data_IF_026290285418
#
_entry.id   IF_026290285418
#
_cell.length_a   1.000
_cell.length_b   1.000
_cell.length_c   1.000
_cell.angle_alpha   90.00
_cell.angle_beta   90.00
_cell.angle_gamma   90.00
#
_symmetry.space_group_name_H-M   'P 1'
#
loop_
_entity.id
_entity.type
_entity.pdbx_description
1 polymer ?
#
# COMPACT_ATOMS: atom_id res chain seq x y z
N UNK A 1 -17.26 -6.09 -1.79
CA UNK A 1 -16.94 -4.32 -2.04
C UNK A 1 -15.60 -4.11 -2.11
N UNK A 2 -15.39 -2.94 -2.65
CA UNK A 2 -14.24 -1.96 -2.46
C UNK A 2 -14.27 -1.15 -1.55
N UNK A 3 -13.97 -1.35 -0.24
CA UNK A 3 -14.47 0.42 0.44
C UNK A 3 -12.92 1.19 0.71
N UNK A 4 -13.02 2.49 0.87
CA UNK A 4 -12.04 3.44 1.29
C UNK A 4 -12.48 3.93 1.93
N UNK A 5 -11.85 4.45 3.40
CA UNK A 5 -12.23 5.56 4.28
C UNK A 5 -12.11 6.77 4.02
N UNK A 6 -12.03 7.77 4.77
CA UNK A 6 -11.80 9.04 4.21
C UNK A 6 -10.17 9.55 4.17
N UNK A 7 -10.02 10.54 3.22
CA UNK A 7 -8.43 10.99 3.16
C UNK A 7 -7.57 9.68 2.72
N UNK A 8 -8.15 8.77 2.19
CA UNK A 8 -7.16 7.57 1.72
C UNK A 8 -6.37 8.13 0.47
N UNK A 9 -5.25 8.13 0.19
CA UNK A 9 -4.41 8.73 -1.08
C UNK A 9 -4.09 7.24 -1.84
N UNK A 10 -4.22 7.18 -2.89
CA UNK A 10 -4.34 6.46 -4.03
C UNK A 10 -3.30 7.34 -5.21
N UNK A 11 -2.26 6.45 -5.08
CA UNK A 11 -1.01 7.43 -6.06
C UNK A 11 -0.73 6.42 -7.31
N UNK A 12 -0.44 6.75 -8.68
CA UNK A 12 -0.54 5.83 -9.11
C UNK A 12 0.26 6.88 -10.03
N UNK A 13 0.92 5.68 -11.31
CA UNK A 13 2.09 6.22 -12.59
C UNK A 13 1.34 5.87 -13.82
N UNK A 14 1.62 5.98 -15.02
CA UNK A 14 1.14 5.57 -16.34
C UNK A 14 1.95 4.37 -16.64
N UNK A 15 2.43 4.04 -15.71
CA UNK A 15 3.82 2.63 -15.94
C UNK A 15 3.25 1.60 -14.72
N UNK A 16 2.97 2.22 -13.87
CA UNK A 16 2.28 1.59 -12.43
C UNK A 16 1.55 1.87 -11.68
N UNK A 17 0.06 0.99 -12.24
CA UNK A 17 -1.13 1.54 -11.90
C UNK A 17 -1.43 0.47 -10.01
N UNK A 18 -2.27 1.06 -9.32
CA UNK A 18 -2.75 0.54 -8.16
C UNK A 18 -3.98 -0.44 -9.05
N UNK A 19 -4.22 -1.62 -8.18
CA UNK A 19 -4.71 -2.72 -8.77
C UNK A 19 -5.30 -3.45 -7.66
N UNK A 20 -7.02 -3.00 -7.08
CA UNK A 20 -7.68 -3.80 -6.21
C UNK A 20 -8.88 -4.34 -6.87
N UNK A 21 -8.70 -5.85 -6.78
CA UNK A 21 -9.21 -6.76 -7.60
C UNK A 21 -10.18 -7.50 -6.52
N UNK A 22 -11.67 -8.46 -6.81
CA UNK A 22 -11.76 -9.01 -5.71
C UNK A 22 -12.10 -10.56 -6.93
N UNK A 23 -11.65 -11.48 -6.47
CA UNK A 23 -11.79 -13.19 -7.16
C UNK A 23 -12.68 -13.69 -6.11
N UNK A 24 -13.71 -13.73 -5.95
CA UNK A 24 -14.53 -14.68 -5.01
C UNK A 24 -15.92 -15.44 -6.44
N UNK A 25 -15.66 -17.16 -5.95
CA UNK A 25 -16.53 -17.92 -6.89
C UNK A 25 -17.85 -17.11 -6.56
N UNK A 26 -18.20 -16.82 -5.55
CA UNK A 26 -19.34 -16.49 -5.25
C UNK A 26 -19.96 -15.09 -5.50
N UNK A 27 -20.87 -14.74 -5.79
CA UNK A 27 -21.43 -13.64 -6.39
C UNK A 27 -22.03 -12.99 -4.70
N UNK A 28 -21.19 -11.84 -4.59
CA UNK A 28 -21.15 -10.48 -3.57
C UNK A 28 -20.13 -10.88 -2.27
N UNK A 29 -19.63 -12.13 -2.31
CA UNK A 29 -18.06 -12.41 -1.23
C UNK A 29 -17.01 -12.02 -2.09
N UNK A 30 -16.34 -11.65 -0.89
CA UNK A 30 -15.23 -10.86 -1.26
C UNK A 30 -15.02 -9.52 -0.86
N UNK A 31 -14.10 -9.38 -0.31
CA UNK A 31 -14.05 -7.69 0.78
C UNK A 31 -13.05 -7.06 0.45
N UNK A 32 -12.77 -5.71 0.13
CA UNK A 32 -11.64 -5.12 0.40
C UNK A 32 -11.86 -4.37 1.01
N UNK A 33 -11.73 -3.51 2.39
CA UNK A 33 -11.80 -2.49 3.35
C UNK A 33 -10.42 -1.58 3.70
N UNK A 34 -10.32 -0.43 3.39
CA UNK A 34 -9.66 0.33 3.73
C UNK A 34 -9.70 1.22 4.99
N UNK A 35 -9.66 1.58 5.88
CA UNK A 35 -9.62 2.68 7.20
C UNK A 35 -9.31 3.74 6.70
N UNK A 36 -9.11 5.20 7.37
CA UNK A 36 -8.87 6.36 7.02
C UNK A 36 -7.63 7.11 7.02
N UNK A 37 -7.18 7.62 6.17
CA UNK A 37 -5.49 8.34 6.28
C UNK A 37 -5.10 7.03 5.78
N UNK A 38 -5.01 6.41 4.73
CA UNK A 38 -4.24 5.41 4.33
C UNK A 38 -4.04 5.26 3.31
N UNK A 39 -2.41 5.30 2.77
CA UNK A 39 -1.22 5.79 1.74
C UNK A 39 -1.45 4.79 0.93
N UNK A 40 -1.21 4.12 -0.70
CA UNK A 40 -1.76 3.37 -1.63
C UNK A 40 -0.77 3.92 -2.63
N UNK A 41 0.66 3.32 -2.44
CA UNK A 41 1.68 3.83 -3.72
C UNK A 41 1.36 2.81 -5.08
N UNK A 42 2.46 3.30 -6.08
CA UNK A 42 2.26 3.11 -7.40
C UNK A 42 2.44 1.67 -7.36
N UNK A 43 1.87 0.85 -8.08
CA UNK A 43 1.95 -1.02 -8.69
C UNK A 43 1.83 -1.20 -7.43
N UNK A 44 0.58 -1.15 -6.34
CA UNK A 44 0.39 -1.76 -5.23
C UNK A 44 -0.48 -2.77 -5.73
N UNK A 45 -0.66 -4.05 -5.17
CA UNK A 45 -1.68 -5.08 -5.81
C UNK A 45 -2.44 -5.63 -4.42
N UNK A 46 -3.82 -5.76 -4.51
CA UNK A 46 -4.85 -6.66 -3.35
C UNK A 46 -5.63 -7.30 -3.95
N UNK A 47 -5.71 -8.26 -3.81
CA UNK A 47 -6.61 -9.32 -4.43
C UNK A 47 -6.96 -10.42 -3.43
N UNK A 48 -8.45 -10.28 -3.28
CA UNK A 48 -9.03 -10.89 -2.20
C UNK A 48 -10.05 -11.37 -2.95
N UNK A 49 -10.39 -12.98 -2.28
CA UNK A 49 -11.13 -14.12 -2.84
C UNK A 49 -12.39 -13.85 -1.19
N UNK A 50 -11.69 -13.62 -0.24
CA UNK A 50 -12.64 -13.42 0.72
C UNK A 50 -12.87 -12.07 2.04
N UNK A 51 -11.94 -11.67 2.15
CA UNK A 51 -11.24 -10.39 3.09
C UNK A 51 -10.34 -9.87 3.28
N UNK A 52 -9.88 -8.71 3.10
CA UNK A 52 -8.47 -7.98 3.48
C UNK A 52 -8.95 -6.90 4.09
N UNK A 53 -8.77 -6.72 5.10
CA UNK A 53 -8.66 -5.16 6.03
C UNK A 53 -7.54 -4.78 5.94
N UNK A 54 -7.66 -3.29 6.20
CA UNK A 54 -6.14 -2.15 6.41
C UNK A 54 -6.85 -1.80 7.40
N UNK A 55 -6.40 -1.30 8.47
CA UNK A 55 -6.60 -0.16 9.10
C UNK A 55 -6.41 1.13 8.83
N UNK A 56 -6.70 2.49 10.12
CA UNK A 56 -6.51 4.02 9.58
C UNK A 56 -4.85 3.48 9.85
N UNK A 57 -4.60 4.64 9.13
CA UNK A 57 -3.00 5.76 9.13
C UNK A 57 -2.22 4.61 8.48
N UNK A 58 -2.51 3.48 7.92
CA UNK A 58 -1.53 2.49 7.27
C UNK A 58 -0.89 3.17 5.33
N UNK A 59 0.15 2.68 5.59
CA UNK A 59 1.11 3.05 4.06
C UNK A 59 1.26 1.93 3.60
N UNK A 60 0.94 1.89 2.35
CA UNK A 60 1.56 0.76 1.48
C UNK A 60 2.34 1.36 0.24
N UNK A 61 3.57 0.60 0.62
CA UNK A 61 4.76 0.81 -0.37
C UNK A 61 4.61 0.67 -1.81
N UNK A 62 5.36 1.14 -2.80
CA UNK A 62 5.02 0.47 -4.10
C UNK A 62 5.50 -0.69 -4.71
N UNK A 63 4.71 -1.35 -5.49
CA UNK A 63 4.77 -2.47 -5.58
C UNK A 63 4.90 -3.99 -4.67
N UNK A 64 4.20 -3.58 -3.73
CA UNK A 64 3.60 -4.84 -2.42
C UNK A 64 2.58 -5.73 -2.85
N UNK A 65 2.56 -6.43 -2.95
CA UNK A 65 1.52 -7.53 -3.35
C UNK A 65 0.87 -8.07 -1.78
N UNK A 66 -0.66 -8.05 -2.01
CA UNK A 66 -1.56 -8.82 -0.96
C UNK A 66 -2.53 -9.11 -1.11
N UNK A 67 -2.77 -10.51 -0.47
CA UNK A 67 -3.36 -11.76 -1.24
C UNK A 67 -4.32 -12.38 0.15
N UNK A 68 -5.21 -12.98 0.43
CA UNK A 68 -5.90 -13.32 1.27
C UNK A 68 -6.20 -15.00 0.63
N UNK A 69 -5.47 -15.62 -0.34
CA UNK A 69 -5.86 -17.06 -1.47
C UNK A 69 -4.69 -17.42 -1.72
N UNK A 70 -4.54 -19.07 -1.73
CA UNK A 70 -3.52 -19.59 -2.85
C UNK A 70 -4.70 -19.28 -4.26
N UNK A 71 -4.06 -18.88 -5.04
CA UNK A 71 -5.03 -19.11 -5.77
C UNK A 71 -4.84 -20.85 -7.22
N UNK A 72 -4.32 -21.42 -6.30
CA UNK A 72 -3.81 -23.05 -6.89
C UNK A 72 -4.25 -23.53 -5.89
N UNK A 73 -4.93 -24.91 -5.65
CA UNK A 73 -4.98 -25.55 -4.89
C UNK A 73 -3.17 -26.48 -5.32
N UNK A 74 -2.60 -27.08 -4.23
CA UNK A 74 -1.85 -27.90 -4.44
C UNK A 74 -1.38 -28.79 -5.58
N UNK A 75 -2.64 -29.91 -5.15
CA UNK A 75 -2.93 -30.97 -5.79
C UNK A 75 -3.86 -30.80 -6.77
N UNK A 76 -4.53 -29.98 -6.94
CA UNK A 76 -6.01 -29.88 -8.29
C UNK A 76 -5.59 -28.33 -8.29
N UNK A 77 -4.83 -28.06 -9.66
CA UNK A 77 -3.88 -26.68 -9.73
C UNK A 77 -5.42 -25.85 -10.81
N UNK A 78 -6.54 -26.89 -11.14
CA UNK A 78 -7.44 -25.82 -12.19
C UNK A 78 -8.19 -25.49 -10.77
N UNK A 79 -8.08 -25.77 -9.53
CA UNK A 79 -9.38 -25.05 -8.48
C UNK A 79 -8.64 -24.01 -7.96
N UNK A 80 -9.44 -23.11 -7.28
CA UNK A 80 -8.58 -22.16 -5.79
C UNK A 80 -8.42 -23.16 -5.04
N UNK A 81 -7.09 -22.60 -4.01
CA UNK A 81 -6.62 -23.15 -2.82
C UNK A 81 -7.32 -22.85 -1.84
N UNK A 82 -6.31 -22.93 -0.89
CA UNK A 82 -6.96 -22.45 0.59
C UNK A 82 -7.01 -20.75 0.53
N UNK A 83 -8.18 -20.40 1.00
CA UNK A 83 -8.69 -18.86 1.18
C UNK A 83 -8.52 -18.99 3.14
N UNK A 84 -7.60 -17.50 3.23
CA UNK A 84 -7.94 -17.27 4.84
C UNK A 84 -7.60 -15.73 4.78
N UNK A 85 -8.79 -14.86 5.79
CA UNK A 85 -8.52 -13.46 5.52
C UNK A 85 -7.18 -12.68 5.96
N UNK A 86 -7.17 -11.78 5.37
CA UNK A 86 -5.03 -10.86 5.46
C UNK A 86 -6.03 -9.49 6.39
N UNK A 87 -5.80 -9.63 7.79
CA UNK A 87 -5.73 -8.52 8.50
C UNK A 87 -4.87 -7.61 8.80
N UNK A 88 -4.83 -5.85 8.31
CA UNK A 88 -3.59 -5.08 8.53
C UNK A 88 -4.04 -4.14 9.75
N UNK A 89 -3.55 -4.01 10.70
CA UNK A 89 -3.79 -2.97 11.66
C UNK A 89 -3.75 -1.42 11.40
N UNK A 90 -3.83 -0.83 12.66
CA UNK A 90 -3.62 0.62 12.41
C UNK A 90 -2.47 1.08 12.50
N UNK A 91 -1.85 1.76 11.62
CA UNK A 91 -0.74 2.56 11.73
C UNK A 91 0.37 1.65 11.37
N UNK A 92 -0.04 0.69 10.57
CA UNK A 92 1.07 -0.34 9.47
C UNK A 92 1.88 0.40 8.28
N UNK A 93 2.88 0.14 8.70
CA UNK A 93 4.00 0.41 7.35
C UNK A 93 4.41 -0.77 6.51
N UNK A 94 3.98 -1.03 5.05
CA UNK A 94 4.21 -2.03 4.70
C UNK A 94 5.60 -1.50 3.79
N UNK A 95 6.27 -2.24 3.70
CA UNK A 95 7.49 -1.88 2.78
C UNK A 95 7.00 -1.98 1.06
N UNK A 96 8.20 -1.83 0.31
CA UNK A 96 7.95 -1.72 -0.96
C UNK A 96 9.05 -3.47 -1.57
N UNK A 97 7.66 -3.67 -2.14
CA UNK A 97 8.19 -5.14 -2.39
C UNK A 97 7.64 -6.20 -1.63
N UNK A 98 7.04 -5.54 -0.47
CA UNK A 98 6.46 -6.85 0.70
C UNK A 98 5.15 -7.42 -0.41
N UNK A 99 5.56 -9.02 0.40
CA UNK A 99 4.74 -9.87 -0.05
C UNK A 99 3.70 -10.14 0.94
N UNK A 100 2.38 -10.07 1.60
CA UNK A 100 1.66 -10.32 2.30
C UNK A 100 0.66 -11.93 1.54
N UNK A 101 1.08 -12.87 2.43
CA UNK A 101 0.43 -13.97 2.31
C UNK A 101 -1.37 -13.96 3.02
N UNK A 102 -2.45 -15.17 2.66
CA UNK A 102 -3.04 -15.00 3.12
C UNK A 102 -2.97 -15.34 5.03
N UNK A 103 -4.21 -15.44 5.49
CA UNK A 103 -4.31 -15.58 6.87
C UNK A 103 -3.20 -14.54 7.73
N UNK A 104 -2.93 -13.53 7.44
CA UNK A 104 -1.99 -12.72 8.54
C UNK A 104 -2.26 -11.51 8.62
N UNK A 105 -1.86 -11.78 10.10
CA UNK A 105 -2.89 -10.81 10.90
C UNK A 105 -1.08 -9.42 11.01
N UNK A 106 -0.73 -8.39 10.76
CA UNK A 106 0.01 -7.54 10.99
C UNK A 106 -0.29 -6.52 12.20
N UNK A 107 -0.02 -6.84 13.23
CA UNK A 107 -0.61 -6.07 14.16
C UNK A 107 0.09 -4.57 14.08
N UNK A 108 -0.55 -3.54 14.76
CA UNK A 108 -0.45 -2.05 15.01
C UNK A 108 0.61 -1.61 15.41
N UNK A 109 0.97 -0.74 14.64
CA UNK A 109 1.90 0.79 14.64
C UNK A 109 3.31 -0.15 14.18
N UNK A 110 3.25 -1.95 13.40
CA UNK A 110 4.15 -2.54 13.14
C UNK A 110 4.96 -2.20 11.54
N UNK A 111 6.00 -2.05 11.36
CA UNK A 111 6.71 -1.93 9.94
C UNK A 111 7.28 -3.62 9.24
N UNK A 112 6.96 -3.51 7.94
CA UNK A 112 7.08 -4.38 7.30
C UNK A 112 8.85 -4.16 6.13
N UNK A 113 9.81 -4.83 6.30
CA UNK A 113 10.96 -4.22 5.71
C UNK A 113 10.74 -4.20 3.94
N UNK A 114 11.56 -3.42 3.22
CA UNK A 114 11.20 -4.00 1.89
C UNK A 114 11.19 -5.16 1.35
N UNK A 115 10.64 -5.64 0.49
CA UNK A 115 10.97 -7.06 -0.26
C UNK A 115 10.55 -8.25 0.62
N UNK A 116 10.13 -7.98 1.60
CA UNK A 116 10.01 -9.60 3.16
C UNK A 116 8.22 -9.87 2.32
N UNK A 117 8.59 -11.46 2.72
CA UNK A 117 7.22 -12.22 2.33
C UNK A 117 7.08 -12.18 3.78
N UNK A 118 5.82 -12.20 4.27
CA UNK A 118 4.97 -12.30 5.44
C UNK A 118 4.12 -13.76 5.05
N UNK A 119 4.44 -14.10 5.85
CA UNK A 119 4.01 -15.72 5.74
C UNK A 119 3.08 -16.26 7.14
N UNK A 120 3.65 -15.28 8.37
CA UNK A 120 3.14 -15.56 10.02
C UNK A 120 2.65 -14.27 10.25
N UNK A 121 1.35 -14.14 10.86
CA UNK A 121 1.37 -13.00 11.69
C UNK A 121 2.15 -12.72 12.00
N UNK A 122 2.46 -11.06 12.33
CA UNK A 122 3.36 -10.37 12.88
C UNK A 122 2.50 -9.68 14.34
N UNK A 123 3.29 -9.52 15.40
CA UNK A 123 2.85 -9.00 16.52
C UNK A 123 2.81 -7.25 16.38
N UNK A 124 1.90 -6.32 17.07
CA UNK A 124 2.20 -5.21 17.11
C UNK A 124 3.66 -4.62 18.11
N UNK A 125 3.76 -3.30 17.43
CA UNK A 125 5.05 -2.71 17.86
C UNK A 125 5.87 -3.55 17.29
N UNK A 126 6.73 -3.91 15.96
CA UNK A 126 7.84 -4.31 15.92
C UNK A 126 7.92 -3.93 14.37
N UNK A 127 9.51 -4.32 14.19
CA UNK A 127 9.54 -4.48 12.70
C UNK A 127 9.99 -5.73 12.40
N UNK A 128 9.45 -6.21 11.46
CA UNK A 128 9.60 -7.43 10.62
C UNK A 128 10.55 -7.49 9.33
N UNK A 129 11.38 -8.11 8.86
CA UNK A 129 11.91 -8.22 7.12
C UNK A 129 12.79 -9.43 7.19
N UNK A 130 12.70 -9.70 5.89
CA UNK A 130 13.38 -10.76 5.51
C UNK A 130 12.36 -11.85 4.83
N UNK A 131 12.50 -12.75 4.06
CA UNK A 131 11.54 -14.22 3.48
C UNK A 131 12.37 -15.43 3.82
N UNK A 132 11.45 -16.01 4.80
CA UNK A 132 10.19 -15.29 5.27
C UNK A 132 10.30 -14.41 6.12
N UNK A 133 9.63 -13.35 6.77
CA UNK A 133 9.68 -12.44 7.78
C UNK A 133 10.04 -12.68 9.43
N UNK A 134 10.70 -12.32 9.52
CA UNK A 134 11.22 -12.14 10.88
C UNK A 134 11.03 -11.09 11.62
N UNK A 135 10.73 -10.98 13.33
CA UNK A 135 10.94 -9.86 13.82
C UNK A 135 12.35 -9.76 13.72
N UNK A 136 13.09 -8.31 13.43
CA UNK A 136 14.27 -8.29 13.22
C UNK A 136 14.49 -6.60 14.34
N UNK A 137 13.20 -6.10 15.16
CA UNK A 137 13.42 -5.07 16.15
C UNK A 137 11.92 -4.66 16.87
N UNK A 138 12.17 -4.86 18.27
CA UNK A 138 10.45 -4.53 18.97
C UNK A 138 10.46 -3.00 18.88
N UNK A 139 9.97 -1.77 18.55
CA UNK A 139 9.41 -0.77 19.04
C UNK A 139 9.30 -0.17 20.21
N UNK A 140 9.73 0.64 20.45
CA UNK A 140 9.27 1.02 22.25
C UNK A 140 7.67 1.43 22.28
N UNK A 141 7.06 1.04 23.12
CA UNK A 141 6.19 1.07 23.72
C UNK A 141 5.85 2.73 23.93
N UNK A 142 6.87 3.28 24.93
CA UNK A 142 7.06 4.58 25.34
C UNK A 142 7.06 5.81 24.26
N UNK A 143 7.38 5.33 23.27
CA UNK A 143 7.55 6.35 21.94
C UNK A 143 6.15 6.74 21.35
N UNK A 144 5.95 7.83 21.29
CA UNK A 144 4.67 8.30 21.10
C UNK A 144 4.61 8.67 19.08
N UNK A 145 3.82 7.79 18.32
CA UNK A 145 3.59 7.64 16.98
C UNK A 145 2.87 9.28 16.61
N UNK A 146 3.37 10.26 15.36
CA UNK A 146 3.11 11.16 14.80
C UNK A 146 2.51 10.03 13.41
N UNK A 147 1.06 10.32 13.51
CA UNK A 147 0.23 9.33 12.37
C UNK A 147 -0.19 10.20 10.90
N UNK A 148 -0.53 9.62 9.77
CA UNK A 148 -0.85 10.00 8.97
C UNK A 148 -2.34 11.21 8.94
N UNK A 149 -2.78 10.72 10.67
CA UNK A 149 -3.85 11.88 10.31
C UNK A 149 -3.34 13.29 10.33
N UNK A 150 -2.54 13.44 11.09
CA UNK A 150 -2.15 14.88 11.70
C UNK A 150 -1.75 15.48 10.70
N UNK A 151 -1.08 14.99 9.37
CA UNK A 151 -0.57 15.22 7.94
C UNK A 151 -2.10 16.15 7.54
N UNK A 152 -3.27 15.43 7.59
CA UNK A 152 -4.66 16.28 7.50
C UNK A 152 -5.41 17.03 8.34
N UNK A 153 -5.11 17.12 9.12
CA UNK A 153 -5.25 18.30 10.56
C UNK A 153 -5.64 19.80 10.27
N UNK A 154 -4.69 20.15 9.29
CA UNK A 154 -4.82 21.14 8.27
C UNK A 154 -5.09 21.38 6.71
N UNK A 155 -6.25 20.92 6.40
CA UNK A 155 -6.05 20.73 5.32
C UNK A 155 -6.00 21.86 4.16
N UNK A 156 -5.69 23.47 4.61
CA UNK A 156 -5.84 24.32 4.06
C UNK A 156 -3.87 24.66 3.61
N UNK A 157 -3.27 23.81 4.63
CA UNK A 157 -2.15 24.22 5.03
C UNK A 157 -1.20 23.32 4.01
N UNK A 158 -1.73 21.88 3.93
CA UNK A 158 -1.61 20.65 3.39
C UNK A 158 -2.03 20.85 1.55
N UNK A 159 -3.34 21.54 1.18
CA UNK A 159 -3.14 21.71 -0.46
C UNK A 159 -2.46 23.09 -0.89
N UNK A 160 -2.20 24.48 0.70
CA UNK A 160 -0.68 25.29 0.14
C UNK A 160 0.52 24.58 -0.27
N UNK A 161 1.07 23.62 0.41
CA UNK A 161 1.92 22.96 0.22
C UNK A 161 2.01 22.12 -0.94
N UNK A 162 0.60 20.87 -1.34
CA UNK A 162 0.72 20.34 -2.80
C UNK A 162 0.88 21.77 -3.97
N UNK A 163 0.20 22.78 -3.57
CA UNK A 163 0.41 23.55 -4.73
C UNK A 163 1.67 24.41 -5.05
N UNK A 164 2.78 24.45 -4.04
CA UNK A 164 3.76 25.35 -3.84
C UNK A 164 4.76 23.89 -4.34
N UNK A 165 4.53 22.59 -3.86
CA UNK A 165 5.43 21.69 -4.78
C UNK A 165 5.52 21.36 -6.13
N UNK A 166 4.17 21.77 -6.42
CA UNK A 166 3.65 21.39 -7.73
C UNK A 166 3.90 22.58 -8.85
N UNK A 167 4.64 23.76 -7.98
CA UNK A 167 4.71 25.00 -8.61
C UNK A 167 5.96 24.79 -8.74
N UNK A 168 7.26 24.29 -8.18
CA UNK A 168 8.59 24.12 -7.64
C UNK A 168 8.79 23.00 -8.80
N UNK A 169 8.28 21.91 -9.04
CA UNK A 169 8.59 20.72 -9.75
C UNK A 169 7.95 21.16 -11.54
N UNK A 170 6.93 21.73 -11.80
CA UNK A 170 6.83 22.48 -12.85
C UNK A 170 7.36 23.96 -13.43
N UNK A 171 7.93 24.53 -12.69
CA UNK A 171 8.74 25.59 -12.72
C UNK A 171 8.88 25.78 -14.53
N UNK A 172 10.20 24.89 -14.91
CA UNK A 172 10.70 24.84 -16.16
C UNK A 172 10.08 24.13 -17.15
N UNK A 173 8.76 23.63 -16.69
CA UNK A 173 7.61 23.10 -17.91
C UNK A 173 7.01 24.67 -18.86
N UNK A 174 7.61 25.29 -19.33
CA UNK A 174 7.31 26.45 -19.94
C UNK A 174 7.31 25.91 -21.18
N UNK A 175 5.97 26.87 -22.15
CA UNK A 175 5.57 26.69 -23.60
C UNK A 175 7.13 27.15 -24.43
N UNK A 176 7.92 27.60 -23.94
CA UNK A 176 9.48 27.79 -24.74
C UNK A 176 9.89 26.30 -24.15
N UNK A 177 10.00 25.97 -22.83
CA UNK A 177 10.83 24.84 -22.87
C UNK A 177 10.54 23.70 -23.18
N UNK A 178 9.31 23.30 -23.77
CA UNK A 178 8.51 22.79 -24.09
C UNK A 178 8.62 22.63 -25.80
N UNK A 179 8.45 23.71 -26.49
CA UNK A 179 9.20 24.12 -27.99
C UNK A 179 10.36 23.97 -28.09
N UNK A 180 11.52 23.89 -27.37
CA UNK A 180 12.74 23.68 -27.58
C UNK A 180 13.06 22.39 -27.39
N UNK A 181 12.01 21.22 -26.57
CA UNK A 181 12.47 20.52 -26.60
C UNK A 181 11.43 19.44 -27.95
N UNK A 182 10.63 19.78 -28.19
CA UNK A 182 10.17 19.25 -29.70
C UNK A 182 11.22 19.59 -30.80
N UNK A 183 11.74 20.95 -31.00
CA UNK A 183 12.32 21.18 -31.99
C UNK A 183 14.26 21.21 -32.02
N UNK A 184 14.64 21.01 -30.64
CA UNK A 184 16.05 20.75 -30.38
C UNK A 184 16.29 19.87 -29.06
N UNK A 185 15.73 18.27 -29.23
CA UNK A 185 15.79 17.49 -28.55
C UNK A 185 17.38 17.37 -28.20
N UNK A 186 17.80 17.34 -27.17
CA UNK A 186 19.60 17.23 -27.09
C UNK A 186 19.40 15.58 -25.85
N UNK A 187 20.30 14.93 -25.65
CA UNK A 187 20.68 13.68 -24.84
C UNK A 187 20.33 13.51 -23.64
N UNK A 188 19.99 14.62 -22.56
CA UNK A 188 20.14 15.14 -21.70
C UNK A 188 18.52 15.44 -21.11
N UNK A 189 17.62 14.94 -21.92
CA UNK A 189 16.74 15.23 -22.48
C UNK A 189 15.80 14.20 -22.62
#
# INVERSE_FOLDING_TARGET
PIELGDCVNVVASSDKKVRLAIWSEQKGQGRIRFGNYCLICPGVRIGAAHEITVGDNCMIASNAYITDSDWHDIYNRIIMGKIAPVKIENNVWIGDSVIVCKGVTIGENSIIGAGAVVVDSIPANCVAAGNPARIVKQLDAGEAFTTRAQFFSDPDKLFQGFDQMDKELLRENTFLHWLRYLLFPSKED
#
